data_IF_568081029409
#
_entry.id   IF_568081029409
#
_cell.length_a   1.000
_cell.length_b   1.000
_cell.length_c   1.000
_cell.angle_alpha   90.00
_cell.angle_beta   90.00
_cell.angle_gamma   90.00
#
_symmetry.space_group_name_H-M   'P 1'
#
loop_
_entity.id
_entity.type
_entity.pdbx_description
1 polymer ?
#
# COMPACT_ATOMS: atom_id res chain seq x y z
N UNK A 1 12.44 -1.54 -16.87
CA UNK A 1 13.43 -1.78 -15.29
C UNK A 1 12.30 -1.82 -14.65
N UNK A 2 11.60 -2.93 -14.07
CA UNK A 2 10.45 -3.66 -13.63
C UNK A 2 9.87 -2.89 -12.53
N UNK A 3 10.58 -1.74 -11.85
CA UNK A 3 10.28 -1.50 -11.14
C UNK A 3 9.12 -0.01 -11.14
N UNK A 4 9.96 1.16 -12.32
CA UNK A 4 9.07 1.76 -12.87
C UNK A 4 7.67 1.65 -13.26
N UNK A 5 7.34 0.46 -14.00
CA UNK A 5 6.20 -0.04 -14.58
C UNK A 5 5.28 0.04 -13.26
N UNK A 6 5.67 -1.15 -12.10
CA UNK A 6 4.95 -1.11 -10.85
C UNK A 6 4.00 0.05 -10.81
N UNK A 7 5.79 1.28 -10.09
CA UNK A 7 4.86 2.55 -9.50
C UNK A 7 4.36 3.25 -10.55
N UNK A 8 4.29 3.16 -11.49
CA UNK A 8 3.59 3.78 -12.99
C UNK A 8 2.27 2.84 -12.40
N UNK A 9 1.94 1.68 -12.39
CA UNK A 9 0.53 1.33 -12.45
C UNK A 9 0.28 1.51 -11.25
N UNK A 10 0.63 1.36 -10.05
CA UNK A 10 0.11 2.10 -8.62
C UNK A 10 -0.28 3.46 -8.89
N UNK A 11 0.17 4.12 -9.82
CA UNK A 11 -0.24 5.59 -9.77
C UNK A 11 -1.25 6.19 -10.29
N UNK A 12 -1.39 5.13 -11.37
CA UNK A 12 -2.91 4.97 -12.23
C UNK A 12 -4.06 4.88 -11.91
N UNK A 13 -3.65 3.55 -10.74
CA UNK A 13 -4.85 3.66 -9.70
C UNK A 13 -4.92 4.19 -8.22
N UNK A 14 -4.55 4.46 -7.81
CA UNK A 14 -4.14 5.45 -6.71
C UNK A 14 -2.77 6.85 -7.21
N UNK A 15 -3.50 7.38 -7.82
CA UNK A 15 -2.67 9.09 -8.27
C UNK A 15 -2.73 9.67 -6.75
N UNK A 16 -2.04 9.44 -5.64
CA UNK A 16 -1.86 10.19 -4.17
C UNK A 16 -0.60 9.57 -4.02
N UNK A 17 0.57 10.98 -3.93
CA UNK A 17 1.86 10.29 -3.20
C UNK A 17 1.96 9.82 -1.85
N UNK A 18 1.15 10.42 -1.28
CA UNK A 18 0.71 10.08 -0.05
C UNK A 18 0.75 8.55 0.73
N UNK A 19 -0.14 7.83 -0.15
CA UNK A 19 -0.55 6.43 0.38
C UNK A 19 1.28 6.14 -0.51
N UNK A 20 1.79 6.12 -1.53
CA UNK A 20 3.35 5.54 -1.45
C UNK A 20 3.96 5.62 -0.17
N UNK A 21 4.30 6.80 0.18
CA UNK A 21 4.85 7.09 1.17
C UNK A 21 4.57 6.50 2.30
N UNK A 22 3.15 6.63 3.10
CA UNK A 22 2.68 5.51 3.95
C UNK A 22 3.16 4.37 3.93
N UNK A 23 2.99 3.62 2.55
CA UNK A 23 2.94 2.09 2.46
C UNK A 23 4.95 2.16 2.88
N UNK A 24 5.65 2.61 2.54
CA UNK A 24 7.31 2.88 2.72
C UNK A 24 7.29 2.65 4.06
N UNK A 25 6.87 4.06 4.47
CA UNK A 25 7.14 3.96 6.13
C UNK A 25 6.75 2.77 6.95
N UNK A 26 5.08 2.43 6.88
CA UNK A 26 4.89 1.15 7.43
C UNK A 26 5.36 0.21 7.82
N UNK A 27 5.83 -0.23 6.22
CA UNK A 27 6.66 -1.61 5.62
C UNK A 27 7.92 -1.34 6.64
N UNK A 28 8.80 -0.43 6.49
CA UNK A 28 9.93 0.04 6.99
C UNK A 28 10.52 0.25 8.78
N UNK A 29 8.94 0.59 9.08
CA UNK A 29 9.11 0.75 10.77
C UNK A 29 8.79 -1.05 11.16
N UNK A 30 7.96 -1.97 10.42
CA UNK A 30 7.83 -3.24 10.99
C UNK A 30 8.92 -4.47 10.22
N UNK A 31 9.33 -3.92 9.53
CA UNK A 31 10.31 -4.97 8.57
C UNK A 31 11.73 -4.70 9.03
N UNK A 32 12.13 -3.03 8.85
CA UNK A 32 13.85 -2.87 8.85
C UNK A 32 14.55 -3.57 9.51
N UNK A 33 14.15 -3.53 11.24
CA UNK A 33 14.85 -4.56 12.01
C UNK A 33 14.51 -6.04 11.85
N UNK A 34 13.66 -6.82 11.24
CA UNK A 34 13.64 -7.58 11.25
C UNK A 34 14.67 -8.53 10.16
N UNK A 35 15.12 -9.44 10.81
CA UNK A 35 16.10 -10.09 9.83
C UNK A 35 15.62 -11.13 8.93
N UNK A 36 14.67 -11.36 8.72
CA UNK A 36 13.99 -12.21 7.54
C UNK A 36 13.26 -11.33 7.01
N UNK A 37 12.41 -10.05 7.19
CA UNK A 37 11.64 -9.53 6.68
C UNK A 37 12.72 -8.92 5.47
N UNK A 38 13.39 -7.71 6.53
CA UNK A 38 14.20 -6.43 5.87
C UNK A 38 14.61 -6.76 4.13
N UNK A 39 15.34 -8.14 3.89
CA UNK A 39 14.97 -8.47 2.20
C UNK A 39 14.14 -8.10 1.54
N UNK A 40 12.92 -7.55 2.08
CA UNK A 40 11.40 -7.35 0.97
C UNK A 40 11.31 -6.07 1.38
N UNK A 41 12.32 -4.70 1.52
CA UNK A 41 12.16 -3.46 1.23
C UNK A 41 12.14 -3.26 0.38
N UNK A 42 11.70 -3.52 -0.53
CA UNK A 42 12.38 -3.78 -2.12
C UNK A 42 10.80 -3.09 -3.00
N UNK A 43 11.14 -2.27 -3.83
CA UNK A 43 9.62 -1.35 -4.61
C UNK A 43 9.12 -2.53 -5.50
N UNK A 44 9.82 -3.69 -6.03
CA UNK A 44 9.37 -4.80 -6.17
C UNK A 44 7.94 -5.66 -5.26
N UNK A 45 8.66 -5.73 -3.92
CA UNK A 45 7.24 -6.09 -2.80
C UNK A 45 6.09 -4.78 -2.54
N UNK A 46 7.13 -3.81 -2.29
CA UNK A 46 5.93 -2.44 -2.04
C UNK A 46 5.03 -2.21 -3.04
N UNK A 47 5.56 -1.93 -4.18
CA UNK A 47 4.57 -1.96 -5.12
C UNK A 47 3.77 -3.15 -6.09
N UNK A 48 4.26 -3.93 -5.75
CA UNK A 48 3.42 -5.75 -6.24
C UNK A 48 2.08 -5.65 -5.89
N UNK A 49 1.21 -6.83 -5.94
CA UNK A 49 0.06 -6.79 -6.03
C UNK A 49 -0.54 -6.62 -4.41
N UNK A 50 0.22 -6.66 -3.68
CA UNK A 50 -0.42 -6.26 -2.29
C UNK A 50 -0.32 -4.68 -1.50
N UNK A 51 -0.26 -4.19 -2.39
CA UNK A 51 -0.41 -2.38 -2.17
C UNK A 51 -1.46 -1.86 -1.70
N UNK A 52 -2.64 -2.18 -2.11
CA UNK A 52 -3.80 -1.91 -0.88
C UNK A 52 -3.73 -2.09 0.43
N UNK A 53 -3.58 -3.46 0.36
CA UNK A 53 -3.17 -3.89 1.66
C UNK A 53 -2.72 -3.86 2.39
N UNK A 54 -1.36 -3.34 2.25
CA UNK A 54 -0.52 -2.45 2.84
C UNK A 54 -0.73 -1.31 3.02
N UNK A 55 -1.49 -0.07 2.12
CA UNK A 55 -1.84 1.34 2.25
C UNK A 55 -3.07 1.13 3.32
N UNK A 56 -3.91 -0.11 3.46
CA UNK A 56 -4.53 -0.13 4.27
C UNK A 56 -4.97 -0.93 6.10
N UNK A 57 -3.11 -0.70 5.91
CA UNK A 57 -2.66 -1.43 7.18
C UNK A 57 -3.19 -0.74 8.39
N UNK A 58 -3.29 -0.61 9.65
CA UNK A 58 -3.65 0.33 10.74
C UNK A 58 -4.27 1.10 10.38
N UNK A 59 -5.20 1.36 9.95
CA UNK A 59 -6.25 2.05 9.69
C UNK A 59 -7.27 1.45 10.44
N UNK A 60 -7.65 1.90 12.00
CA UNK A 60 -8.90 1.96 12.03
C UNK A 60 -9.99 2.59 10.65
N UNK A 61 -11.40 1.95 10.95
CA UNK A 61 -12.18 2.05 9.72
C UNK A 61 -13.21 3.33 10.33
N UNK A 62 -12.26 4.36 9.90
CA UNK A 62 -13.64 5.86 9.62
C UNK A 62 -13.69 5.40 8.47
N UNK A 63 -15.05 5.04 8.45
CA UNK A 63 -16.13 4.41 7.23
C UNK A 63 -15.13 3.31 6.80
N UNK A 64 -15.81 2.36 6.23
CA UNK A 64 -15.22 0.44 5.39
C UNK A 64 -15.71 1.35 4.15
N UNK A 65 -14.74 0.97 3.38
CA UNK A 65 -14.99 0.85 1.85
C UNK A 65 -16.17 0.19 1.51
N UNK A 66 -16.65 -1.00 2.31
CA UNK A 66 -17.93 -1.75 1.99
C UNK A 66 -18.97 -0.66 2.79
N UNK A 67 -18.91 0.38 3.83
CA UNK A 67 -19.90 1.41 3.81
C UNK A 67 -20.82 2.19 2.97
N UNK A 68 -19.01 2.39 2.30
CA UNK A 68 -19.40 3.78 1.10
C UNK A 68 -20.30 3.02 0.05
N UNK A 69 -19.60 1.95 -0.03
CA UNK A 69 -20.37 0.62 -1.16
C UNK A 69 -21.85 1.01 -0.73
N UNK A 70 -22.04 0.72 0.30
CA UNK A 70 -23.73 0.28 0.34
C UNK A 70 -24.41 1.55 0.55
N UNK A 71 -23.26 3.10 0.91
CA UNK A 71 -24.51 3.95 0.71
C UNK A 71 -24.49 4.64 -1.09
N UNK A 72 -23.79 3.93 -1.78
CA UNK A 72 -23.95 4.22 -3.07
C UNK A 72 -25.01 3.21 -3.99
N UNK A 73 -25.57 2.17 -3.16
CA UNK A 73 -26.47 1.35 -3.39
C UNK A 73 -28.31 1.51 -3.65
N UNK A 74 -28.23 3.27 -2.46
CA UNK A 74 -29.31 3.72 -2.20
C UNK A 74 -29.51 4.52 -3.23
#
# INVERSE_FOLDING_TARGET
MKTRDLIKARWRAHPNQDHFEKVIDTKTDQWLNDPTMNKFLRPETLFGPKFESYLNEGSTPTETDFEKYLKELE
#
